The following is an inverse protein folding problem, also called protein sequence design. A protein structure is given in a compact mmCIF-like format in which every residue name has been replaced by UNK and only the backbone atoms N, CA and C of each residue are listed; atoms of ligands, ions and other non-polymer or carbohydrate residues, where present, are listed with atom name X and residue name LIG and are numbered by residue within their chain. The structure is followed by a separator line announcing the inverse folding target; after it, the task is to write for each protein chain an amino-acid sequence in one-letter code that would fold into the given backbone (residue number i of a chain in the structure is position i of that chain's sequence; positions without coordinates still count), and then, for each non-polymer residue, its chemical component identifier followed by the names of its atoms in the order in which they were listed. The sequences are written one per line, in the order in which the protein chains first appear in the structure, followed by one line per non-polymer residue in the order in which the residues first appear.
data_IF_484937563935
#
_entry.id   IF_484937563935
#
_cell.length_a   1.000
_cell.length_b   1.000
_cell.length_c   1.000
_cell.angle_alpha   90.00
_cell.angle_beta   90.00
_cell.angle_gamma   90.00
#
_symmetry.space_group_name_H-M   'P 1'
#
loop_
_entity.id
_entity.type
_entity.pdbx_description
1 polymer ?
#
# COMPACT_ATOMS: atom_id res chain seq x y z
N UNK A 1 11.13 -21.79 14.29
CA UNK A 1 10.86 -20.40 13.38
C UNK A 1 9.39 -20.93 13.31
N UNK A 2 8.22 -20.25 13.39
CA UNK A 2 6.81 -20.71 12.67
C UNK A 2 7.22 -19.64 11.31
N UNK A 3 6.96 -20.29 10.00
CA UNK A 3 7.01 -19.52 9.13
C UNK A 3 5.11 -19.20 9.09
N UNK A 4 5.08 -18.08 8.35
CA UNK A 4 3.78 -17.11 8.06
C UNK A 4 3.31 -18.26 7.09
N UNK A 5 2.02 -18.84 6.99
CA UNK A 5 1.28 -19.18 5.91
C UNK A 5 1.38 -18.28 4.80
N UNK A 6 0.87 -16.93 5.09
CA UNK A 6 0.58 -16.13 3.90
C UNK A 6 1.96 -15.45 3.13
N UNK A 7 3.31 -15.85 3.40
CA UNK A 7 4.22 -15.13 3.30
C UNK A 7 3.87 -15.37 1.49
N UNK A 8 4.08 -16.40 1.05
CA UNK A 8 3.52 -16.54 -0.64
C UNK A 8 2.44 -16.60 -1.39
N UNK A 9 1.41 -16.02 -0.07
CA UNK A 9 -0.13 -16.34 -0.57
C UNK A 9 -1.06 -14.89 -0.36
N UNK A 10 -2.05 -14.59 -0.94
CA UNK A 10 -2.66 -13.69 -0.21
C UNK A 10 -3.20 -13.39 1.05
N UNK A 11 -3.03 -12.59 1.84
CA UNK A 11 -3.86 -12.56 3.04
C UNK A 11 -5.17 -12.45 3.28
N UNK A 12 -6.76 -12.74 3.55
CA UNK A 12 -8.01 -12.69 3.48
C UNK A 12 -8.23 -11.23 3.29
N UNK A 13 -8.83 -10.85 2.30
CA UNK A 13 -9.09 -9.37 1.93
C UNK A 13 -10.44 -8.50 2.91
N UNK A 14 -10.02 -7.72 2.65
CA UNK A 14 -11.13 -6.85 3.74
C UNK A 14 -11.73 -6.35 2.94
N UNK A 15 -13.15 -5.55 2.98
CA UNK A 15 -14.52 -4.97 2.05
C UNK A 15 -13.92 -4.32 0.65
N UNK A 16 -13.26 -4.91 -0.37
CA UNK A 16 -13.54 -4.02 -1.43
C UNK A 16 -14.09 -2.45 -1.57
N UNK A 17 -15.53 -2.80 -1.10
CA UNK A 17 -16.68 -1.32 -1.35
C UNK A 17 -16.16 -0.04 -0.29
N UNK A 18 -15.42 -0.66 0.41
CA UNK A 18 -14.60 0.23 1.76
C UNK A 18 -13.06 0.84 1.45
N UNK A 19 -12.73 1.20 0.79
CA UNK A 19 -10.99 1.47 0.63
C UNK A 19 -11.03 1.98 1.65
N UNK A 20 -9.74 1.83 2.52
CA UNK A 20 -8.61 2.74 3.39
C UNK A 20 -8.12 3.89 2.52
N UNK A 21 -8.57 4.85 3.04
CA UNK A 21 -7.39 5.97 2.39
C UNK A 21 -6.11 6.17 3.03
N UNK A 22 -5.09 6.11 1.79
CA UNK A 22 -3.43 6.47 2.38
C UNK A 22 -3.12 7.04 3.61
N UNK A 23 -4.20 8.36 3.56
CA UNK A 23 -3.87 9.42 4.95
C UNK A 23 -4.55 8.81 6.29
N UNK A 24 -5.96 8.51 6.16
CA UNK A 24 -6.26 7.37 7.63
C UNK A 24 -5.18 6.67 7.98
N UNK A 25 -4.93 5.62 7.47
CA UNK A 25 -4.22 4.20 7.89
C UNK A 25 -2.86 4.91 8.15
N UNK A 26 -2.08 5.79 7.88
CA UNK A 26 -1.00 7.12 8.25
C UNK A 26 -1.40 7.17 9.02
N UNK A 27 -2.37 8.07 9.62
CA UNK A 27 -2.90 8.22 10.75
C UNK A 27 -2.67 7.56 11.83
N UNK A 28 -3.59 6.14 11.76
CA UNK A 28 -3.83 5.97 12.66
C UNK A 28 -2.62 5.03 13.14
N UNK A 29 -1.57 5.04 12.20
CA UNK A 29 -0.21 4.06 12.72
C UNK A 29 1.24 5.32 13.53
N UNK A 30 0.20 6.69 13.24
CA UNK A 30 0.95 7.83 14.05
C UNK A 30 0.09 8.62 15.51
N UNK A 31 -1.03 7.62 15.11
CA UNK A 31 -2.05 7.92 16.52
C UNK A 31 -1.20 6.91 18.11
N UNK A 32 -1.76 5.38 17.28
CA UNK A 32 -1.35 4.65 18.11
C UNK A 32 -0.95 3.38 17.11
N UNK A 33 0.49 3.20 17.15
CA UNK A 33 1.00 1.98 16.02
C UNK A 33 0.75 0.18 16.76
N UNK A 34 0.80 0.42 18.04
CA UNK A 34 -0.01 -1.00 18.42
C UNK A 34 -1.06 -1.47 17.52
N UNK A 35 -2.21 -0.36 17.96
CA UNK A 35 -3.63 -0.74 17.86
C UNK A 35 -3.90 -0.73 16.14
N UNK A 36 -2.96 -0.49 15.55
CA UNK A 36 -3.13 -0.05 13.83
C UNK A 36 -2.13 -1.34 13.63
N UNK A 37 -1.61 -2.23 13.99
CA UNK A 37 -0.80 -2.87 13.66
C UNK A 37 -1.35 -4.40 14.19
N UNK A 38 -2.05 -4.42 14.78
CA UNK A 38 -3.16 -5.28 15.38
C UNK A 38 -4.66 -5.05 14.59
N UNK A 39 -5.13 -3.74 13.89
CA UNK A 39 -5.88 -3.72 12.96
C UNK A 39 -5.69 -4.27 11.54
N UNK A 40 -4.76 -3.79 10.95
CA UNK A 40 -4.11 -4.70 9.57
C UNK A 40 -3.58 -5.54 9.77
N UNK A 41 -2.99 -6.17 10.38
CA UNK A 41 -2.28 -7.61 10.66
C UNK A 41 -2.55 -8.95 10.09
N UNK A 42 -2.34 -9.25 8.80
CA UNK A 42 -2.28 -10.62 8.33
C UNK A 42 -3.53 -10.09 7.49
N UNK A 43 -3.84 -9.04 7.01
CA UNK A 43 -5.17 -8.18 6.38
C UNK A 43 -4.62 -7.92 4.89
N UNK A 44 -5.43 -8.52 3.47
CA UNK A 44 -5.33 -7.48 2.13
C UNK A 44 -6.32 -6.49 2.18
N UNK A 45 -5.66 -5.64 1.88
CA UNK A 45 -6.60 -4.30 2.29
C UNK A 45 -6.24 -3.19 0.49
N UNK A 46 -7.54 -2.62 0.75
CA UNK A 46 -7.93 -1.91 -0.93
C UNK A 46 -7.63 -0.33 0.21
N UNK A 47 -6.67 0.15 -0.34
CA UNK A 47 -6.21 1.72 -0.28
C UNK A 47 -5.91 2.58 -1.25
N UNK A 48 -6.21 4.01 -1.05
CA UNK A 48 -6.65 4.52 -2.11
C UNK A 48 -6.07 5.80 -1.42
N UNK A 49 -5.49 6.18 -3.15
CA UNK A 49 -4.38 7.79 -2.34
C UNK A 49 -3.93 8.18 -4.19
N UNK A 50 -3.33 9.43 -4.05
CA UNK A 50 -2.32 9.88 -5.10
C UNK A 50 -1.38 9.16 -5.26
N UNK A 51 -1.16 9.01 -6.48
CA UNK A 51 0.35 8.56 -6.66
C UNK A 51 1.34 9.89 -6.33
N UNK A 52 2.06 9.86 -5.86
CA UNK A 52 3.43 10.93 -5.26
C UNK A 52 4.69 10.19 -6.42
N UNK A 53 4.81 8.69 -6.23
CA UNK A 53 5.97 8.46 -6.16
C UNK A 53 5.72 7.15 -7.60
N UNK A 54 5.64 6.72 -8.56
CA UNK A 54 5.56 5.84 -9.63
C UNK A 54 6.93 5.26 -9.85
N UNK A 55 7.75 4.17 -9.79
CA UNK A 55 8.96 3.38 -9.81
C UNK A 55 9.84 2.57 -9.26
N UNK A 56 11.11 2.05 -9.32
CA UNK A 56 11.66 1.38 -8.60
C UNK A 56 11.60 1.52 -7.38
N UNK A 57 11.42 0.45 -5.95
CA UNK A 57 11.85 0.82 -4.84
C UNK A 57 13.62 0.65 -4.42
N UNK A 58 13.86 0.67 -3.58
CA UNK A 58 15.48 0.51 -2.99
C UNK A 58 15.80 -1.22 -3.29
N UNK A 59 15.29 -1.73 -3.96
CA UNK A 59 15.52 -3.30 -4.20
C UNK A 59 15.11 -3.42 -5.48
N UNK A 60 14.65 -2.24 -6.47
CA UNK A 60 14.55 -2.29 -8.20
C UNK A 60 13.43 -3.00 -8.00
N UNK A 61 12.03 -3.35 -7.07
CA UNK A 61 11.04 -3.76 -7.45
C UNK A 61 9.86 -2.50 -7.48
N UNK A 62 9.15 -2.33 -8.77
CA UNK A 62 7.97 -2.30 -9.55
C UNK A 62 7.30 -1.49 -7.65
N UNK A 63 7.17 -0.49 -7.56
CA UNK A 63 6.60 0.67 -6.61
C UNK A 63 5.55 1.26 -6.86
N UNK A 64 4.66 1.70 -5.83
CA UNK A 64 4.11 3.30 -5.58
C UNK A 64 4.35 3.69 -4.65
N UNK A 65 4.60 4.89 -4.37
CA UNK A 65 3.93 5.80 -3.23
C UNK A 65 2.35 6.39 -3.29
N UNK A 66 1.93 6.57 -2.61
CA UNK A 66 0.20 7.16 -1.91
C UNK A 66 0.29 7.98 -0.88
N UNK A 67 -0.26 8.81 -1.37
CA UNK A 67 -0.08 10.39 -0.56
C UNK A 67 -1.97 11.18 -0.81
N UNK A 68 -1.35 12.00 -0.38
CA UNK A 68 -3.06 12.93 0.01
C UNK A 68 -3.11 14.03 -1.21
N UNK A 69 -1.61 13.96 -2.16
CA UNK A 69 -1.45 15.25 -3.13
C UNK A 69 -0.60 14.50 -3.94
N UNK A 70 0.03 14.79 -5.11
CA UNK A 70 0.89 14.48 -6.02
C UNK A 70 2.42 14.68 -5.59
N UNK A 71 2.26 15.65 -4.71
CA UNK A 71 4.13 16.54 -4.31
C UNK A 71 3.58 16.21 -2.48
N UNK A 72 2.47 15.45 -2.29
CA UNK A 72 2.40 15.37 -0.67
C UNK A 72 3.79 13.89 0.06
N UNK A 73 3.75 14.00 1.19
CA UNK A 73 4.81 13.27 1.70
C UNK A 73 4.31 11.87 1.75
N UNK A 74 5.25 10.67 1.38
CA UNK A 74 4.53 9.60 1.12
C UNK A 74 4.03 9.24 2.36
N UNK A 75 2.83 8.42 2.30
CA UNK A 75 1.88 8.10 3.50
C UNK A 75 1.87 6.40 3.32
N UNK A 76 1.93 5.87 2.16
CA UNK A 76 1.69 4.43 1.93
C UNK A 76 2.81 4.07 1.16
N UNK A 77 3.57 2.84 0.91
CA UNK A 77 4.32 2.17 -0.06
C UNK A 77 3.65 0.78 -1.03
N UNK A 78 3.81 1.01 -1.78
CA UNK A 78 2.73 -0.43 -2.47
C UNK A 78 3.69 -1.10 -3.62
N UNK A 79 4.13 -2.70 -3.13
CA UNK A 79 5.08 -2.78 -4.05
C UNK A 79 4.43 -4.25 -4.43
N UNK A 80 4.79 -3.60 -5.96
CA UNK A 80 4.58 -4.93 -7.08
C UNK A 80 5.24 -5.93 -7.04
N UNK A 81 5.13 -6.93 -7.97
CA UNK A 81 6.17 -8.26 -8.19
C UNK A 81 6.33 -7.88 -9.80
N UNK A 82 5.30 -7.10 -10.75
CA UNK A 82 5.74 -7.08 -11.99
C UNK A 82 5.81 -5.56 -12.59
N UNK A 83 6.80 -5.21 -13.23
CA UNK A 83 6.77 -4.08 -13.74
C UNK A 83 5.82 -3.88 -14.64
N UNK A 84 4.95 -4.13 -15.11
CA UNK A 84 3.69 -3.88 -16.12
C UNK A 84 2.37 -3.77 -15.12
N UNK A 85 2.66 -4.37 -13.73
CA UNK A 85 1.45 -3.73 -12.75
C UNK A 85 1.16 -2.22 -12.47
N UNK A 86 2.30 -1.66 -12.68
CA UNK A 86 2.11 -0.11 -12.93
C UNK A 86 2.55 0.38 -14.77
N UNK A 87 2.87 -0.01 -15.45
CA UNK A 87 2.96 0.52 -16.95
C UNK A 87 2.13 1.78 -17.00
N UNK A 88 1.10 1.37 -16.30
CA UNK A 88 -0.06 3.00 -16.74
C UNK A 88 -0.40 3.76 -15.46
N UNK A 89 0.11 3.59 -14.81
CA UNK A 89 -0.18 4.59 -13.54
C UNK A 89 1.28 5.78 -13.33
N UNK A 90 0.61 6.86 -13.28
CA UNK A 90 1.51 8.10 -13.62
C UNK A 90 1.52 8.85 -12.45
N UNK A 91 2.41 9.81 -11.59
CA UNK A 91 2.25 10.86 -10.32
C UNK A 91 1.28 11.43 -10.84
N UNK A 92 0.08 11.52 -9.53
CA UNK A 92 -0.70 12.51 -9.82
C UNK A 92 -1.91 11.72 -9.86
N UNK A 93 -2.28 10.60 -10.26
CA UNK A 93 -3.28 10.03 -10.55
C UNK A 93 -3.56 9.94 -9.51
N UNK A 94 -5.18 9.38 -8.98
CA UNK A 94 -5.78 8.82 -8.01
C UNK A 94 -6.02 7.28 -8.23
N UNK A 95 -5.42 6.38 -7.20
CA UNK A 95 -5.63 4.70 -7.94
C UNK A 95 -6.02 3.97 -6.41
N UNK A 96 -6.66 2.79 -6.64
CA UNK A 96 -7.19 2.37 -5.63
C UNK A 96 -5.85 0.48 -5.66
N UNK A 97 -5.16 0.26 -5.00
CA UNK A 97 -4.23 -1.10 -4.78
C UNK A 97 -4.94 -1.92 -3.85
N UNK A 98 -5.15 -2.82 -4.08
CA UNK A 98 -5.14 -4.34 -3.36
C UNK A 98 -3.91 -4.85 -2.77
N UNK A 99 -3.43 -4.84 -1.80
CA UNK A 99 -1.87 -5.77 -1.16
C UNK A 99 -2.36 -6.03 0.14
N UNK A 100 -1.04 -7.00 0.53
CA UNK A 100 -1.02 -7.76 1.65
C UNK A 100 -0.26 -6.61 2.68
N UNK A 101 -0.75 -6.15 3.60
CA UNK A 101 -0.48 -5.42 4.79
C UNK A 101 1.11 -6.22 5.75
N UNK A 102 2.35 -5.69 5.70
CA UNK A 102 3.05 -5.97 5.85
C UNK A 102 3.94 -5.29 7.38
N UNK A 103 4.11 -4.23 7.16
CA UNK A 103 4.54 -3.44 8.36
C UNK A 103 4.64 -1.75 8.31
N UNK A 104 4.62 -0.96 8.91
CA UNK A 104 4.70 -0.01 8.86
C UNK A 104 6.14 0.28 8.81
N UNK A 105 6.80 0.99 7.84
CA UNK A 105 8.14 1.26 8.02
C UNK A 105 8.47 2.86 7.78
N UNK A 106 9.97 3.10 9.02
CA UNK A 106 9.84 4.49 9.20
C UNK A 106 10.28 4.95 7.56
N UNK A 107 9.95 6.45 7.08
CA UNK A 107 9.46 7.15 5.62
C UNK A 107 9.13 6.49 4.88
N UNK A 108 8.60 5.80 4.94
CA UNK A 108 7.35 5.03 3.93
C UNK A 108 5.60 4.97 4.49
N UNK A 109 5.95 4.55 5.97
CA UNK A 109 4.80 4.42 6.55
C UNK A 109 3.81 2.98 6.13
N UNK A 110 2.41 2.50 6.11
CA UNK A 110 2.34 1.62 6.02
C UNK A 110 2.61 1.04 4.71
N UNK A 111 3.22 -0.45 4.62
CA UNK A 111 3.90 -1.14 3.60
C UNK A 111 3.08 -2.00 2.97
N UNK A 112 3.00 -2.49 1.79
CA UNK A 112 1.94 -3.55 1.27
C UNK A 112 3.16 -4.16 0.09
N UNK A 113 2.63 -5.43 0.09
CA UNK A 113 3.39 -6.42 -0.81
C UNK A 113 2.78 -7.23 -1.69
N UNK A 114 2.68 -7.79 -2.43
CA UNK A 114 1.48 -8.65 -3.83
C UNK A 114 0.60 -7.58 -4.10
N UNK A 115 1.01 -6.37 -4.18
CA UNK A 115 -0.27 -5.37 -4.59
C UNK A 115 -0.12 -5.70 -6.61
N UNK A 116 -1.87 -5.37 -6.52
CA UNK A 116 -2.49 -5.01 -7.65
C UNK A 116 -3.24 -3.64 -7.64
N UNK A 117 -3.16 -3.13 -9.12
CA UNK A 117 -3.73 -1.67 -9.10
C UNK A 117 -5.58 -2.27 -9.71
N UNK A 118 -6.22 -1.73 -9.17
CA UNK A 118 -8.04 -2.00 -9.36
C UNK A 118 -8.53 -1.12 -9.86
N UNK A 119 -8.08 0.16 -9.80
CA UNK A 119 -8.64 1.20 -10.08
C UNK A 119 -7.45 2.40 -10.16
N UNK A 120 -7.67 3.34 -11.71
CA UNK A 120 -7.10 4.58 -11.91
C UNK A 120 -8.01 5.56 -12.04
N UNK A 121 -7.85 7.11 -11.22
CA UNK A 121 -8.70 7.57 -11.37
C UNK A 121 -7.40 9.06 -12.15
N UNK A 122 -7.75 8.86 -13.22
CA UNK A 122 -6.55 10.46 -13.83
C UNK A 122 -6.71 11.78 -13.52
#
# INVERSE_FOLDING_TARGET
MKVNPYRFKDYPSMDQDKPVMAKEIADEFRYDRSKAMEHYAEKRLYVKGVVSYAGPDMFGLPSLELSDSADGETMCLCVFNQNSSIANVNKGDTVTVLGNFIDCVPDYGPTFKKCEVTEILE
#
